data_IF_581831090162
#
_entry.id   IF_581831090162
#
_cell.length_a   1.000
_cell.length_b   1.000
_cell.length_c   1.000
_cell.angle_alpha   90.00
_cell.angle_beta   90.00
_cell.angle_gamma   90.00
#
_symmetry.space_group_name_H-M   'P 1'
#
loop_
_entity.id
_entity.type
_entity.pdbx_description
1 polymer ?
#
# COMPACT_ATOMS: atom_id res chain seq x y z
N UNK A 1 2.06 10.79 5.65
CA UNK A 1 1.52 9.97 4.88
C UNK A 1 1.11 8.64 5.31
N UNK A 2 -0.04 8.57 5.11
CA UNK A 2 -0.81 7.01 5.58
C UNK A 2 -0.21 5.91 4.97
N UNK A 3 0.14 4.71 4.90
CA UNK A 3 0.11 3.57 3.96
C UNK A 3 -0.15 2.37 4.26
N UNK A 4 -1.05 1.36 3.76
CA UNK A 4 -2.06 0.33 3.89
C UNK A 4 -1.31 -0.86 3.09
N UNK A 5 -0.64 -1.83 3.68
CA UNK A 5 -0.24 -2.95 2.98
C UNK A 5 -1.28 -4.10 3.22
N UNK A 6 -1.54 -4.77 2.13
CA UNK A 6 -1.84 -6.16 2.12
C UNK A 6 -1.36 -7.38 1.93
N UNK A 7 -0.18 -7.73 2.82
CA UNK A 7 0.74 -8.41 2.56
C UNK A 7 0.89 -9.78 1.83
N UNK A 8 -1.09 -10.37 1.67
CA UNK A 8 -1.28 -11.72 1.43
C UNK A 8 -1.53 -11.34 -0.29
N UNK A 9 -2.02 -10.30 -1.05
CA UNK A 9 -2.57 -9.56 -2.27
C UNK A 9 -1.12 -9.39 -3.02
N UNK A 10 -0.08 -9.28 -2.33
CA UNK A 10 1.20 -8.74 -3.14
C UNK A 10 2.20 -10.14 -3.32
N UNK A 11 3.13 -10.33 -4.50
CA UNK A 11 3.87 -10.90 -4.40
C UNK A 11 5.48 -10.61 -3.84
N UNK A 12 5.81 -11.33 -2.96
CA UNK A 12 7.26 -11.08 -1.93
C UNK A 12 8.10 -9.70 -2.83
N UNK A 13 9.04 -9.85 -4.24
CA UNK A 13 9.55 -9.15 -4.83
C UNK A 13 9.20 -7.83 -5.05
N UNK A 14 7.52 -8.12 -5.21
CA UNK A 14 6.74 -6.59 -5.15
C UNK A 14 7.20 -5.75 -3.80
N UNK A 15 6.86 -6.78 -3.03
CA UNK A 15 6.49 -6.30 -1.45
C UNK A 15 8.08 -5.85 -1.30
N UNK A 16 9.57 -6.59 -1.48
CA UNK A 16 10.75 -5.67 -1.61
C UNK A 16 11.18 -4.43 -2.04
N UNK A 17 10.33 -4.45 -3.36
CA UNK A 17 10.47 -2.94 -3.67
C UNK A 17 9.86 -1.59 -3.11
N UNK A 18 8.20 -2.36 -2.59
CA UNK A 18 7.85 -1.00 -1.83
C UNK A 18 8.67 -0.68 -0.74
N UNK A 19 9.02 -2.27 0.22
CA UNK A 19 9.59 -1.63 1.33
C UNK A 19 10.76 -0.78 1.29
N UNK A 20 11.57 -1.61 0.26
CA UNK A 20 13.05 -0.16 -0.07
C UNK A 20 12.66 1.25 -0.43
N UNK A 21 11.44 1.52 -1.07
CA UNK A 21 11.07 3.15 -1.52
C UNK A 21 10.32 3.87 -0.66
N UNK A 22 10.24 2.52 0.97
CA UNK A 22 9.44 2.79 1.95
C UNK A 22 10.68 3.57 3.18
N UNK A 23 11.98 2.54 2.98
CA UNK A 23 12.89 2.92 4.05
C UNK A 23 13.29 4.32 3.46
N UNK A 24 13.30 4.71 2.21
CA UNK A 24 14.14 6.00 1.70
C UNK A 24 12.98 7.23 1.99
N UNK A 25 11.83 7.00 2.99
CA UNK A 25 10.68 8.12 3.13
C UNK A 25 10.49 7.86 4.27
N UNK A 26 10.90 8.68 5.01
CA UNK A 26 10.82 8.15 7.17
C UNK A 26 9.45 8.80 7.38
N UNK A 27 8.64 9.68 6.58
CA UNK A 27 7.23 10.01 7.49
C UNK A 27 6.17 9.67 6.91
N UNK A 28 6.69 8.36 6.96
CA UNK A 28 5.22 7.14 6.71
C UNK A 28 4.76 6.71 7.88
N UNK A 29 3.34 6.57 8.38
CA UNK A 29 2.68 5.95 8.70
C UNK A 29 1.71 4.44 8.59
N UNK A 30 2.99 3.55 8.43
CA UNK A 30 2.99 2.28 7.78
C UNK A 30 1.98 0.83 8.76
N UNK A 31 1.15 0.54 7.93
CA UNK A 31 -0.08 -0.29 8.61
C UNK A 31 -0.14 -1.45 7.48
N UNK A 32 0.75 -3.13 7.82
CA UNK A 32 0.62 -3.77 7.08
C UNK A 32 -0.36 -4.78 7.55
N UNK A 33 -1.02 -5.52 6.88
CA UNK A 33 -1.98 -6.88 7.31
C UNK A 33 -1.65 -8.04 6.43
N UNK A 34 -1.83 -9.15 7.19
CA UNK A 34 -1.81 -10.72 6.06
C UNK A 34 -1.18 -11.90 7.18
N UNK A 35 -1.65 -12.94 6.52
CA UNK A 35 -1.01 -13.85 6.98
C UNK A 35 0.48 -14.15 7.48
N UNK A 36 0.61 -14.64 8.81
CA UNK A 36 1.99 -14.53 9.88
C UNK A 36 3.18 -14.81 8.75
N UNK A 37 2.63 -16.19 8.23
CA UNK A 37 3.42 -16.54 6.85
C UNK A 37 4.15 -15.63 5.72
N UNK A 38 3.11 -14.83 4.87
CA UNK A 38 3.23 -13.48 4.78
C UNK A 38 3.96 -12.34 5.01
N UNK A 39 3.78 -12.14 6.15
CA UNK A 39 4.76 -11.15 7.21
C UNK A 39 5.97 -11.74 7.29
N UNK A 40 6.18 -12.61 7.64
CA UNK A 40 7.87 -12.90 8.08
C UNK A 40 8.62 -13.11 6.55
N UNK A 41 7.54 -13.34 5.39
CA UNK A 41 8.97 -13.73 3.84
C UNK A 41 9.27 -11.66 3.77
N UNK A 42 9.03 -10.52 4.13
CA UNK A 42 9.82 -9.87 4.28
C UNK A 42 10.61 -8.91 5.30
N UNK A 43 11.46 -8.12 5.26
CA UNK A 43 11.86 -7.42 6.36
C UNK A 43 11.19 -6.45 6.20
N UNK A 44 10.26 -6.25 7.20
CA UNK A 44 9.25 -4.65 7.22
C UNK A 44 10.36 -3.40 7.84
N UNK A 45 9.53 -2.51 7.46
CA UNK A 45 10.21 -1.14 8.29
C UNK A 45 10.35 -1.53 9.76
N UNK A 46 11.36 -0.51 10.96
CA UNK A 46 11.08 -0.97 11.65
C UNK A 46 9.72 -0.05 12.54
N UNK A 47 9.21 1.12 12.23
CA UNK A 47 8.53 1.51 12.55
C UNK A 47 7.41 0.76 11.94
N UNK A 48 6.94 -0.04 11.10
CA UNK A 48 5.40 -0.19 10.35
C UNK A 48 5.13 -1.02 11.79
N UNK A 49 3.42 -0.44 11.74
CA UNK A 49 2.27 -1.55 12.16
C UNK A 49 2.63 -3.09 11.62
N UNK A 50 2.53 -4.47 12.25
CA UNK A 50 2.00 -5.24 11.82
C UNK A 50 1.08 -5.78 12.29
N UNK A 51 0.21 -6.54 11.35
CA UNK A 51 -1.39 -6.95 12.03
C UNK A 51 -1.03 -8.63 11.54
N UNK A 52 -1.07 -9.34 12.37
CA UNK A 52 -1.34 -10.62 11.57
C UNK A 52 -3.06 -10.99 11.11
N UNK A 53 -3.03 -11.28 10.44
CA UNK A 53 -4.98 -11.71 10.04
C UNK A 53 -4.80 -13.16 10.04
N UNK A 54 -5.98 -13.95 9.71
CA UNK A 54 -6.96 -14.84 9.44
C UNK A 54 -8.19 -14.80 9.07
N UNK A 55 -8.22 -15.97 7.71
CA UNK A 55 -8.95 -15.80 7.47
C UNK A 55 -9.04 -15.47 6.12
N UNK A 56 -9.99 -15.21 5.12
CA UNK A 56 -9.84 -14.76 3.39
C UNK A 56 -10.14 -12.83 3.56
N UNK A 57 -10.46 -12.83 4.83
CA UNK A 57 -10.67 -11.04 5.27
C UNK A 57 -9.84 -10.36 5.52
N UNK A 58 -9.69 -11.17 7.00
CA UNK A 58 -9.31 -11.16 8.29
C UNK A 58 -8.40 -9.59 7.66
N UNK A 59 -7.95 -9.25 6.77
CA UNK A 59 -6.43 -8.24 6.68
C UNK A 59 -7.42 -6.95 6.01
N UNK A 60 -8.16 -7.36 4.93
CA UNK A 60 -8.92 -6.57 4.88
C UNK A 60 -10.17 -5.13 5.73
N UNK A 61 -10.33 -6.13 6.93
CA UNK A 61 -10.92 -5.49 8.13
C UNK A 61 -9.76 -4.74 9.14
N UNK A 62 -8.75 -5.68 8.99
CA UNK A 62 -8.04 -4.65 9.79
C UNK A 62 -7.72 -3.13 9.08
N UNK A 63 -6.79 -3.48 8.10
CA UNK A 63 -6.56 -2.34 7.57
C UNK A 63 -7.71 -1.56 7.20
N UNK A 64 -8.87 -1.58 6.85
CA UNK A 64 -10.17 -0.81 7.10
C UNK A 64 -10.00 0.04 8.16
N UNK A 65 -10.28 -0.94 9.22
CA UNK A 65 -10.00 -0.20 10.71
C UNK A 65 -8.64 0.32 11.20
N UNK A 66 -7.80 0.53 10.14
CA UNK A 66 -6.61 1.43 10.15
C UNK A 66 -6.22 2.47 9.45
N UNK A 67 -7.23 2.52 8.36
CA UNK A 67 -7.64 3.85 8.31
C UNK A 67 -8.14 5.02 8.30
N UNK A 68 -7.47 5.96 8.39
CA UNK A 68 -7.65 7.40 8.78
C UNK A 68 -8.35 7.81 7.92
N UNK A 69 -9.66 8.45 7.90
CA UNK A 69 -9.88 10.04 7.01
C UNK A 69 -9.45 11.40 7.48
N UNK A 70 -8.24 11.59 6.84
CA UNK A 70 -7.23 12.83 6.59
C UNK A 70 -7.22 13.08 5.07
N UNK A 71 -6.80 14.44 4.97
CA UNK A 71 -6.07 15.14 3.80
C UNK A 71 -5.01 14.58 3.33
N UNK A 72 -4.03 14.06 4.34
CA UNK A 72 -3.04 13.39 4.15
C UNK A 72 -2.48 12.56 2.62
N UNK A 73 -2.03 12.30 2.06
CA UNK A 73 -1.29 11.12 0.86
C UNK A 73 -2.10 9.70 1.40
N UNK A 74 -2.41 8.88 0.88
CA UNK A 74 -2.50 7.94 1.04
C UNK A 74 -1.75 6.33 0.02
N UNK A 75 -1.02 6.16 0.42
CA UNK A 75 -0.57 4.69 -0.55
C UNK A 75 -1.39 3.46 -0.17
N UNK A 76 -2.00 2.69 -1.19
CA UNK A 76 -2.50 1.87 -0.58
C UNK A 76 -2.20 0.37 -1.56
N UNK A 77 -1.52 -0.78 -0.88
CA UNK A 77 -0.82 -1.50 -1.65
C UNK A 77 -1.27 -3.07 -1.46
N UNK A 78 -2.63 -3.33 -2.74
CA UNK A 78 -3.27 -4.71 -2.71
C UNK A 78 -3.44 -4.77 -4.23
N UNK A 79 -4.06 -6.28 -4.60
CA UNK A 79 -4.17 -6.48 -5.99
C UNK A 79 -5.46 -6.93 -6.21
N UNK A 80 -6.47 -6.75 -5.08
CA UNK A 80 -7.91 -6.87 -5.45
C UNK A 80 -8.69 -5.75 -5.81
N UNK A 81 -10.13 -5.68 -5.45
CA UNK A 81 -10.68 -4.59 -5.84
C UNK A 81 -11.42 -3.83 -3.94
N UNK A 82 -11.35 -4.50 -3.11
CA UNK A 82 -11.67 -4.08 -1.81
C UNK A 82 -11.73 -3.08 -1.68
N UNK A 83 -10.50 -2.33 -1.79
CA UNK A 83 -10.19 -0.89 -0.91
C UNK A 83 -11.35 0.60 -2.43
N UNK A 84 -11.69 -0.35 -3.45
CA UNK A 84 -12.03 0.52 -4.74
C UNK A 84 -12.99 1.93 -3.97
N UNK A 85 -13.63 1.52 -3.08
CA UNK A 85 -14.45 2.88 -2.51
C UNK A 85 -14.03 3.39 -1.65
N UNK A 86 -12.86 3.15 -0.92
CA UNK A 86 -12.18 4.04 0.36
C UNK A 86 -10.70 4.53 -0.58
N UNK A 87 -10.39 4.26 -1.46
CA UNK A 87 -9.38 5.00 -2.92
C UNK A 87 -10.51 6.18 -3.54
N UNK A 88 -11.48 5.62 -3.61
CA UNK A 88 -12.27 6.91 -4.19
C UNK A 88 -12.69 8.22 -3.42
N UNK A 89 -13.19 7.68 -2.11
CA UNK A 89 -13.63 8.75 -1.06
C UNK A 89 -12.36 9.11 -0.05
N UNK A 90 -11.34 9.15 -0.06
CA UNK A 90 -10.16 9.82 0.43
C UNK A 90 -9.72 11.15 -0.30
N UNK A 91 -10.06 11.92 0.76
CA UNK A 91 -9.54 13.33 0.48
C UNK A 91 -8.63 13.37 -0.41
N UNK A 92 -7.47 12.97 0.24
CA UNK A 92 -5.86 13.32 -0.38
C UNK A 92 -5.37 12.35 -1.52
N UNK A 93 -4.55 12.66 -1.90
CA UNK A 93 -3.71 11.91 -3.24
C UNK A 93 -3.73 10.27 -2.85
N UNK A 94 -3.76 9.46 -3.64
CA UNK A 94 -3.92 8.10 -3.79
C UNK A 94 -2.85 7.64 -4.61
N UNK A 95 -2.12 6.58 -4.17
CA UNK A 95 -1.32 5.99 -4.71
C UNK A 95 -1.69 4.20 -4.60
N UNK A 96 -1.97 3.93 -5.47
CA UNK A 96 -2.75 1.79 -5.58
C UNK A 96 -1.25 1.52 -5.95
N UNK A 97 -0.82 0.59 -5.26
CA UNK A 97 0.34 -0.52 -5.47
C UNK A 97 -0.18 -1.59 -6.15
N UNK A 98 -0.02 -1.98 -7.12
CA UNK A 98 -0.43 -3.90 -7.47
C UNK A 98 0.25 -4.08 -8.43
N UNK A 99 -0.08 -5.47 -9.29
CA UNK A 99 0.97 -6.02 -10.10
C UNK A 99 -0.53 -5.83 -11.39
N UNK A 100 0.42 -5.51 -12.82
CA UNK A 100 -0.34 -5.22 -14.06
C UNK A 100 -1.56 -5.99 -14.16
N UNK A 101 -1.46 -7.12 -13.74
CA UNK A 101 -3.18 -8.26 -13.50
C UNK A 101 -4.05 -7.59 -12.71
N UNK A 102 -3.78 -6.87 -11.46
CA UNK A 102 -4.39 -6.72 -10.31
C UNK A 102 -5.51 -6.22 -10.57
N UNK A 103 -7.15 -6.53 -9.73
CA UNK A 103 -8.35 -5.92 -9.91
C UNK A 103 -7.85 -4.30 -9.32
N UNK A 104 -6.92 -3.71 -8.59
CA UNK A 104 -7.38 -2.65 -8.19
C UNK A 104 -6.08 -1.44 -9.02
N UNK A 105 -5.68 -2.18 -10.10
CA UNK A 105 -5.17 -1.68 -11.34
C UNK A 105 -6.65 -0.72 -12.04
N UNK A 106 -7.58 -1.17 -11.84
CA UNK A 106 -9.11 -0.70 -12.61
C UNK A 106 -9.48 0.56 -11.28
N UNK A 107 -8.82 1.00 -10.37
CA UNK A 107 -9.25 2.18 -9.64
C UNK A 107 -8.34 3.31 -10.24
N UNK A 108 -9.78 4.05 -10.81
CA UNK A 108 -9.65 5.26 -11.66
C UNK A 108 -10.28 6.96 -10.53
N UNK A 109 -9.67 7.80 -10.67
CA UNK A 109 -10.60 9.12 -9.60
C UNK A 109 -9.26 10.24 -10.57
N UNK A 110 -9.99 11.52 -9.96
CA UNK A 110 -8.51 12.71 -10.64
C UNK A 110 -7.83 12.40 -9.53
N UNK A 111 -7.45 11.77 -8.54
CA UNK A 111 -6.75 11.92 -7.48
C UNK A 111 -5.79 10.26 -7.07
N UNK A 112 -6.29 9.51 -8.00
CA UNK A 112 -5.61 8.26 -8.28
C UNK A 112 -5.10 8.06 -9.48
N UNK A 113 -3.29 7.46 -8.28
CA UNK A 113 -2.51 6.83 -9.45
C UNK A 113 -2.02 5.48 -8.95
N UNK A 114 -2.05 4.72 -10.22
CA UNK A 114 -1.74 3.29 -10.17
C UNK A 114 -0.30 3.31 -10.78
N UNK A 115 0.65 2.09 -9.62
CA UNK A 115 1.61 1.38 -10.23
C UNK A 115 1.99 0.70 -9.98
N UNK A 116 2.84 -0.41 -10.89
CA UNK A 116 3.74 -1.74 -10.36
C UNK A 116 5.15 -2.06 -10.51
N UNK A 117 5.35 -1.70 -9.12
CA UNK A 117 6.76 -1.27 -9.05
C UNK A 117 7.55 -2.66 -9.73
N UNK A 118 7.58 -3.59 -10.10
CA UNK A 118 7.90 -4.80 -10.63
C UNK A 118 8.16 -4.52 -12.22
N UNK A 119 7.09 -3.88 -12.38
CA UNK A 119 7.23 -3.64 -14.54
C UNK A 119 7.77 -2.37 -14.20
N UNK A 120 7.67 -1.62 -13.69
CA UNK A 120 8.67 -0.03 -13.51
C UNK A 120 9.79 0.39 -12.80
N UNK A 121 10.27 -0.99 -12.58
CA UNK A 121 11.59 -1.03 -11.53
C UNK A 121 11.35 -0.36 -10.35
N UNK A 122 10.35 0.33 -9.43
CA UNK A 122 10.10 1.26 -9.14
C UNK A 122 10.13 2.60 -9.09
N UNK A 123 10.63 2.70 -10.52
CA UNK A 123 10.54 4.47 -10.59
C UNK A 123 9.53 5.55 -9.99
N UNK A 124 7.92 5.22 -10.82
CA UNK A 124 6.91 5.60 -10.68
C UNK A 124 6.56 5.83 -8.92
N UNK A 125 6.72 4.44 -8.07
CA UNK A 125 6.56 4.49 -6.76
C UNK A 125 7.62 5.65 -5.88
N UNK A 126 8.82 5.37 -6.13
CA UNK A 126 9.79 6.46 -5.66
C UNK A 126 9.44 7.87 -6.03
N UNK A 127 9.29 8.27 -7.74
CA UNK A 127 8.88 9.68 -7.60
C UNK A 127 7.53 9.69 -6.75
N UNK A 128 6.72 9.49 -6.76
CA UNK A 128 5.25 9.59 -6.19
C UNK A 128 5.79 10.44 -5.15
N UNK A 129 6.83 9.16 -4.15
CA UNK A 129 6.91 9.46 -2.85
C UNK A 129 7.67 11.02 -2.21
N UNK A 130 8.29 10.74 -3.40
CA UNK A 130 9.47 11.91 -3.47
C UNK A 130 8.73 13.54 -3.25
N UNK A 131 7.29 12.95 -4.12
CA UNK A 131 6.49 14.59 -3.79
C UNK A 131 5.99 14.88 -2.89
N UNK A 132 5.43 13.50 -1.78
CA UNK A 132 3.98 13.69 -0.82
C UNK A 132 5.01 13.28 0.69
N UNK A 133 6.26 13.60 0.26
CA UNK A 133 6.95 12.81 1.77
C UNK A 133 7.83 14.40 2.22
N UNK A 134 8.48 14.95 1.24
CA UNK A 134 9.44 15.79 1.31
C UNK A 134 8.54 17.33 1.56
N UNK A 135 8.12 17.48 3.00
CA UNK A 135 7.50 18.69 3.48
C UNK A 135 8.32 18.88 4.84
#
# INVERSE_FOLDING_TARGET
MQVLIDADNLDVPRLRLLVAALEAAPSCDVVIAGAPTALEAVDWPLQAQLLPASGWQGADILLARAYRIDDRPLLLATGDGDFAQLARRHPGNVLVVGGTSSRSRTFTGPRISTTDPAADGGAQLRSWLDQHTML
#
